data_IF_225697040224
#
_entry.id   IF_225697040224
#
_cell.length_a   1.000
_cell.length_b   1.000
_cell.length_c   1.000
_cell.angle_alpha   90.00
_cell.angle_beta   90.00
_cell.angle_gamma   90.00
#
_symmetry.space_group_name_H-M   'P 1'
#
loop_
_entity.id
_entity.type
_entity.pdbx_description
1 polymer ?
#
# COMPACT_ATOMS: atom_id res chain seq x y z
N UNK A 1 21.29 -58.07 -8.46
CA UNK A 1 21.93 -56.98 -8.32
C UNK A 1 21.24 -55.40 -8.84
N UNK A 2 20.38 -56.07 -10.21
CA UNK A 2 19.43 -55.29 -11.14
C UNK A 2 18.47 -54.50 -10.11
N UNK A 3 17.89 -55.40 -9.33
CA UNK A 3 16.59 -55.00 -8.61
C UNK A 3 16.80 -54.11 -7.95
N UNK A 4 17.87 -53.67 -7.01
CA UNK A 4 18.52 -52.98 -5.98
C UNK A 4 18.36 -51.49 -6.34
N UNK A 5 18.84 -51.19 -7.81
CA UNK A 5 18.68 -49.94 -8.65
C UNK A 5 17.96 -49.60 -8.97
N UNK A 6 16.61 -50.11 -9.61
CA UNK A 6 15.44 -49.81 -10.16
C UNK A 6 15.17 -48.88 -8.69
N UNK A 7 14.86 -49.78 -7.61
CA UNK A 7 14.19 -48.80 -6.36
C UNK A 7 14.72 -47.71 -5.95
N UNK A 8 15.96 -47.47 -6.27
CA UNK A 8 16.81 -46.56 -5.56
C UNK A 8 16.30 -45.12 -6.63
N UNK A 9 16.48 -45.45 -7.81
CA UNK A 9 15.84 -44.45 -9.06
C UNK A 9 13.96 -43.99 -8.73
N UNK A 10 13.43 -44.99 -8.10
CA UNK A 10 12.52 -44.38 -7.78
C UNK A 10 12.21 -43.71 -6.81
N UNK A 11 12.60 -43.70 -6.07
CA UNK A 11 12.83 -42.81 -4.52
C UNK A 11 13.36 -41.75 -4.67
N UNK A 12 14.82 -41.57 -5.89
CA UNK A 12 15.27 -40.35 -5.63
C UNK A 12 14.28 -39.34 -6.95
N UNK A 13 13.39 -39.85 -7.79
CA UNK A 13 12.55 -39.42 -8.49
C UNK A 13 10.80 -38.70 -8.14
N UNK A 14 10.67 -39.86 -6.59
CA UNK A 14 9.71 -39.20 -5.83
C UNK A 14 10.25 -38.00 -4.80
N UNK A 15 11.63 -37.67 -4.66
CA UNK A 15 12.11 -36.81 -3.60
C UNK A 15 12.23 -35.65 -4.37
N UNK A 16 12.75 -35.61 -5.75
CA UNK A 16 12.88 -34.34 -6.50
C UNK A 16 11.01 -33.69 -7.36
N UNK A 17 10.47 -34.61 -6.95
CA UNK A 17 9.11 -34.25 -7.73
C UNK A 17 8.24 -32.88 -6.50
N UNK A 18 8.73 -32.82 -5.24
CA UNK A 18 8.01 -32.16 -4.08
C UNK A 18 9.36 -30.64 -4.12
N UNK A 19 8.17 -29.54 -4.47
CA UNK A 19 8.22 -28.02 -4.27
C UNK A 19 8.93 -27.66 -5.18
N UNK A 20 8.43 -27.75 -6.68
CA UNK A 20 8.46 -26.28 -7.04
C UNK A 20 7.63 -25.34 -6.57
N UNK A 21 9.04 -24.09 -6.20
CA UNK A 21 8.13 -22.97 -5.23
C UNK A 21 6.98 -22.42 -6.20
N UNK A 22 5.87 -22.37 -4.96
CA UNK A 22 4.63 -22.03 -5.56
C UNK A 22 4.68 -20.63 -6.41
N UNK A 23 5.66 -19.89 -5.62
CA UNK A 23 5.87 -18.23 -6.20
C UNK A 23 5.68 -18.09 -8.35
N UNK A 24 6.23 -19.47 -8.65
CA UNK A 24 6.20 -19.34 -10.48
C UNK A 24 4.94 -19.35 -10.94
N UNK A 25 4.15 -20.61 -10.14
CA UNK A 25 2.66 -20.97 -10.21
C UNK A 25 1.71 -19.42 -10.65
N UNK A 26 1.95 -18.10 -9.66
CA UNK A 26 1.67 -17.22 -9.80
C UNK A 26 2.40 -15.67 -11.04
N UNK A 27 3.22 -16.71 -11.06
CA UNK A 27 3.69 -15.61 -12.88
C UNK A 27 3.14 -15.95 -13.91
N UNK A 28 2.52 -17.19 -14.00
CA UNK A 28 2.13 -17.57 -15.66
C UNK A 28 0.86 -17.01 -15.98
N UNK A 29 0.30 -16.11 -14.83
CA UNK A 29 -0.74 -15.40 -15.30
C UNK A 29 -0.44 -13.97 -16.15
N UNK A 30 0.93 -13.58 -15.69
CA UNK A 30 1.27 -12.18 -16.44
C UNK A 30 1.65 -12.19 -17.31
N UNK A 31 1.23 -10.91 -18.05
CA UNK A 31 1.03 -10.44 -19.29
C UNK A 31 2.82 -10.43 -19.71
N UNK A 32 3.73 -10.29 -20.65
CA UNK A 32 5.13 -10.09 -20.81
C UNK A 32 5.44 -9.12 -20.45
N UNK A 33 4.42 -7.91 -20.27
CA UNK A 33 4.92 -6.58 -19.80
C UNK A 33 4.86 -6.22 -18.79
N UNK A 34 3.77 -7.17 -17.67
CA UNK A 34 3.68 -7.33 -16.44
C UNK A 34 4.77 -8.10 -15.45
N UNK A 35 5.19 -9.18 -16.13
CA UNK A 35 6.79 -9.95 -16.17
C UNK A 35 7.68 -9.15 -16.07
N UNK A 36 8.12 -8.39 -17.18
CA UNK A 36 9.09 -7.05 -16.88
C UNK A 36 9.18 -6.32 -15.91
N UNK A 37 7.57 -6.09 -15.75
CA UNK A 37 8.13 -4.56 -14.72
C UNK A 37 7.74 -5.13 -13.38
N UNK A 38 7.54 -6.58 -12.91
CA UNK A 38 7.74 -7.28 -11.82
C UNK A 38 9.35 -7.90 -12.06
N UNK A 39 9.78 -8.38 -12.82
CA UNK A 39 10.95 -8.28 -12.79
C UNK A 39 12.53 -7.35 -12.27
N UNK A 40 11.79 -5.94 -12.91
CA UNK A 40 12.24 -4.29 -12.78
C UNK A 40 12.26 -4.03 -11.44
N UNK A 41 11.42 -4.27 -10.99
CA UNK A 41 10.86 -4.24 -8.98
C UNK A 41 11.66 -5.27 -7.87
N UNK A 42 11.87 -6.51 -8.45
CA UNK A 42 12.86 -7.52 -8.33
C UNK A 42 14.20 -7.27 -7.85
N UNK A 43 14.58 -6.38 -9.12
CA UNK A 43 15.61 -5.80 -9.19
C UNK A 43 16.25 -5.16 -8.15
N UNK A 44 15.36 -3.31 -8.27
CA UNK A 44 15.14 -2.87 -7.16
C UNK A 44 15.44 -3.20 -6.41
N UNK A 45 14.54 -4.74 -5.06
CA UNK A 45 14.34 -4.63 -4.22
C UNK A 45 15.54 -5.47 -3.33
N UNK A 46 16.64 -6.35 -4.68
CA UNK A 46 17.48 -7.24 -4.56
C UNK A 46 19.09 -5.99 -3.90
N UNK A 47 19.00 -4.67 -5.06
CA UNK A 47 20.06 -3.61 -4.38
C UNK A 47 19.49 -3.08 -3.11
N UNK A 48 18.46 -2.51 -2.64
CA UNK A 48 18.23 -1.85 -1.66
C UNK A 48 18.51 -3.77 -0.22
N UNK A 49 18.07 -4.16 -0.55
CA UNK A 49 18.17 -5.28 0.47
C UNK A 49 19.42 -6.86 -0.40
N UNK A 50 20.70 -6.49 -0.44
CA UNK A 50 21.41 -7.76 -1.15
C UNK A 50 21.56 -8.68 -0.48
N UNK A 51 21.03 -8.97 1.16
CA UNK A 51 20.90 -10.20 1.92
C UNK A 51 19.59 -11.39 1.62
N UNK A 52 18.56 -10.18 0.65
CA UNK A 52 17.18 -11.02 0.46
C UNK A 52 17.94 -11.77 -0.82
N UNK A 53 17.18 -13.24 -1.01
CA UNK A 53 17.75 -14.18 -1.90
C UNK A 53 16.58 -13.30 -3.30
N UNK A 54 17.15 -13.67 -4.37
CA UNK A 54 16.47 -13.38 -5.76
C UNK A 54 14.82 -13.94 -5.71
N UNK A 55 14.81 -15.30 -5.48
CA UNK A 55 13.53 -16.02 -5.75
C UNK A 55 12.65 -14.99 -4.56
N UNK A 56 12.90 -14.62 -3.26
CA UNK A 56 12.33 -13.87 -2.39
C UNK A 56 11.89 -12.34 -3.06
N UNK A 57 13.02 -11.70 -3.33
CA UNK A 57 12.98 -10.55 -4.06
C UNK A 57 11.74 -10.78 -5.17
N UNK A 58 11.69 -11.21 -6.36
CA UNK A 58 10.79 -11.42 -6.89
C UNK A 58 9.39 -11.59 -6.43
N UNK A 59 9.23 -12.79 -5.50
CA UNK A 59 8.04 -13.03 -5.05
C UNK A 59 7.42 -11.76 -4.22
N UNK A 60 8.03 -10.72 -3.61
CA UNK A 60 7.95 -9.78 -3.27
C UNK A 60 7.49 -8.52 -4.24
N UNK A 61 8.11 -8.82 -5.02
CA UNK A 61 8.11 -7.54 -6.60
C UNK A 61 6.92 -7.79 -7.17
N UNK A 62 6.15 -9.16 -6.87
CA UNK A 62 5.06 -9.48 -7.36
C UNK A 62 3.92 -9.49 -6.93
N UNK A 63 3.82 -9.62 -4.98
CA UNK A 63 3.08 -9.16 -4.40
C UNK A 63 2.45 -7.98 -4.32
N UNK A 64 3.87 -6.87 -4.31
CA UNK A 64 3.51 -5.42 -4.35
C UNK A 64 3.55 -4.75 -5.89
N UNK A 65 3.62 -5.75 -6.81
CA UNK A 65 3.18 -4.91 -8.04
C UNK A 65 1.44 -5.51 -8.24
N UNK A 66 0.97 -6.41 -7.83
CA UNK A 66 -0.11 -7.01 -7.50
C UNK A 66 -0.59 -5.64 -6.41
N UNK A 67 -1.02 -5.79 -5.47
CA UNK A 67 -1.44 -4.73 -4.54
C UNK A 67 -1.37 -2.99 -4.69
N UNK A 68 0.08 -2.48 -5.60
CA UNK A 68 -0.07 -1.72 -6.04
C UNK A 68 -1.22 -0.93 -7.32
N UNK A 69 -1.02 -2.75 -7.97
CA UNK A 69 -1.64 -2.05 -9.44
C UNK A 69 -3.53 -1.55 -9.12
N UNK A 70 -3.63 -2.76 -7.68
CA UNK A 70 -5.30 -2.83 -7.49
C UNK A 70 -5.71 -1.56 -6.55
N UNK A 71 -4.51 -0.69 -6.21
CA UNK A 71 -4.97 0.31 -5.74
C UNK A 71 -4.54 1.75 -5.83
N UNK A 72 -4.01 1.72 -6.93
CA UNK A 72 -3.64 2.33 -8.26
C UNK A 72 -2.04 3.46 -7.60
N UNK A 73 -1.66 2.58 -6.45
CA UNK A 73 -0.71 3.08 -6.12
C UNK A 73 0.96 2.55 -6.55
N UNK A 74 1.78 3.78 -6.59
CA UNK A 74 3.15 3.81 -7.13
C UNK A 74 3.69 2.08 -6.48
N UNK A 75 3.79 1.03 -6.72
CA UNK A 75 4.88 -0.02 -6.84
C UNK A 75 6.71 0.61 -6.09
N UNK A 76 6.84 1.51 -6.27
CA UNK A 76 8.41 1.88 -5.82
C UNK A 76 7.60 2.64 -4.41
N UNK A 77 7.22 3.52 -4.49
CA UNK A 77 6.41 3.92 -3.39
C UNK A 77 6.47 2.70 -2.12
N UNK A 78 5.56 1.86 -2.14
CA UNK A 78 5.53 0.38 -1.39
C UNK A 78 7.09 -0.24 -1.34
N UNK A 79 7.66 -0.34 -2.17
CA UNK A 79 8.85 -0.84 -2.06
C UNK A 79 9.82 0.13 -1.45
N UNK A 80 9.52 1.08 -1.33
CA UNK A 80 10.30 2.38 -0.22
C UNK A 80 10.21 2.43 1.53
N UNK A 81 8.55 2.65 1.33
CA UNK A 81 7.88 1.90 2.45
C UNK A 81 8.24 0.84 3.10
N UNK A 82 8.24 -0.39 2.39
CA UNK A 82 8.26 -1.93 2.89
C UNK A 82 10.21 -1.96 3.36
N UNK A 83 10.60 -1.43 2.78
CA UNK A 83 12.14 -1.46 2.70
C UNK A 83 12.61 -0.56 4.42
N UNK A 84 12.11 0.76 4.61
CA UNK A 84 12.25 1.74 5.49
C UNK A 84 11.67 1.43 6.79
N UNK A 85 9.68 0.48 7.05
CA UNK A 85 9.34 -0.20 8.39
C UNK A 85 10.40 -1.34 8.49
N UNK A 86 11.23 -1.94 7.48
CA UNK A 86 11.34 -3.48 8.34
C UNK A 86 12.55 -3.91 7.47
N UNK A 87 12.71 -3.10 6.39
CA UNK A 87 14.55 -3.67 5.30
C UNK A 87 14.01 -4.64 4.76
N UNK A 88 12.50 -5.38 4.85
CA UNK A 88 11.84 -6.81 4.29
C UNK A 88 12.43 -8.03 4.88
N UNK A 89 12.56 -7.56 6.28
CA UNK A 89 12.83 -8.60 7.50
C UNK A 89 11.52 -9.54 7.79
N UNK A 90 11.14 -10.45 7.32
CA UNK A 90 9.98 -11.04 8.24
C UNK A 90 9.68 -11.38 9.44
N UNK A 91 8.96 -11.61 9.76
CA UNK A 91 8.88 -12.24 11.56
C UNK A 91 9.49 -11.39 12.88
N UNK A 92 9.74 -9.95 12.22
CA UNK A 92 9.76 -9.01 13.82
C UNK A 92 9.25 -9.32 14.37
N UNK A 93 9.53 -8.76 15.93
CA UNK A 93 8.70 -8.50 16.69
C UNK A 93 7.31 -7.53 16.36
N UNK A 94 6.31 -7.73 17.60
CA UNK A 94 5.48 -6.35 17.07
C UNK A 94 6.25 -5.76 17.80
N UNK A 95 5.65 -4.13 17.22
CA UNK A 95 6.13 -2.75 17.44
C UNK A 95 5.71 -1.84 18.33
N UNK A 96 6.37 -1.16 18.76
CA UNK A 96 5.57 -0.97 20.52
C UNK A 96 4.07 -0.03 19.81
N UNK A 97 3.86 0.08 19.12
CA UNK A 97 2.23 1.03 18.56
C UNK A 97 1.46 -0.31 17.98
N UNK A 98 2.05 -1.55 18.32
CA UNK A 98 1.16 -2.59 17.49
C UNK A 98 1.14 -2.92 16.12
N UNK A 99 2.65 -2.38 15.85
CA UNK A 99 3.01 -2.39 13.94
C UNK A 99 3.42 -4.29 14.25
N UNK A 100 2.74 -4.80 13.16
CA UNK A 100 3.37 -5.69 12.44
C UNK A 100 3.49 -6.18 10.60
N UNK A 101 4.46 -7.25 10.35
CA UNK A 101 4.65 -7.88 8.91
C UNK A 101 5.81 -6.52 8.50
N UNK A 102 5.94 -6.72 7.68
CA UNK A 102 6.83 -5.91 6.37
C UNK A 102 6.90 -4.45 6.17
N UNK A 103 5.43 -3.92 6.19
CA UNK A 103 5.29 -2.61 5.93
C UNK A 103 4.60 -2.06 8.05
N UNK A 104 5.18 -2.99 8.30
CA UNK A 104 4.87 -2.27 10.41
C UNK A 104 3.13 -2.24 10.34
N UNK A 105 2.68 -2.65 9.46
CA UNK A 105 1.21 -2.11 9.52
C UNK A 105 0.58 -2.22 11.14
N UNK A 106 -0.44 -1.09 11.66
CA UNK A 106 -0.38 -1.04 13.19
C UNK A 106 -1.89 -1.90 13.23
N UNK A 107 -2.03 -2.64 13.76
CA UNK A 107 -3.28 -3.88 14.64
C UNK A 107 -4.66 -3.26 14.65
N UNK A 108 -5.01 -1.39 14.64
CA UNK A 108 -5.80 -0.90 15.02
C UNK A 108 -6.58 -0.85 13.37
N UNK A 109 -6.04 -0.77 12.42
CA UNK A 109 -6.42 -0.88 10.98
C UNK A 109 -7.49 -2.56 10.86
N UNK A 110 -7.58 -3.42 11.50
CA UNK A 110 -8.27 -4.21 11.35
C UNK A 110 -9.58 -3.91 12.08
N UNK A 111 -9.49 -2.90 12.64
CA UNK A 111 -10.64 -2.74 13.22
C UNK A 111 -11.55 -1.48 12.64
N UNK A 112 -11.23 -0.89 11.76
CA UNK A 112 -11.18 0.24 11.06
C UNK A 112 -12.29 -0.20 10.17
N UNK A 113 -13.69 0.81 10.64
CA UNK A 113 -14.96 0.43 9.56
C UNK A 113 -14.98 0.06 7.85
N UNK A 114 -13.76 1.43 7.14
CA UNK A 114 -13.85 0.87 5.85
C UNK A 114 -12.87 0.48 5.82
N UNK A 115 -11.94 -0.35 6.78
CA UNK A 115 -10.90 -1.67 6.39
C UNK A 115 -12.37 -2.97 6.31
N UNK A 116 -12.60 -3.25 7.10
CA UNK A 116 -13.14 -4.35 7.43
C UNK A 116 -14.77 -3.96 6.57
N UNK A 117 -14.95 -3.38 5.56
CA UNK A 117 -16.15 -3.16 4.62
C UNK A 117 -15.28 -3.87 3.28
N UNK A 118 -13.96 -3.21 2.83
CA UNK A 118 -12.95 -3.76 2.14
C UNK A 118 -12.89 -5.09 1.93
N UNK A 119 -12.40 -5.60 3.22
CA UNK A 119 -11.38 -7.08 3.33
C UNK A 119 -12.60 -7.66 4.26
N UNK A 120 -13.28 -7.76 5.15
CA UNK A 120 -14.07 -8.56 6.18
C UNK A 120 -13.06 -8.57 7.31
N UNK A 121 -14.32 -9.03 8.40
CA UNK A 121 -12.72 -9.40 9.27
C UNK A 121 -11.61 -10.31 9.27
N UNK A 122 -10.83 -9.32 9.28
CA UNK A 122 -9.00 -10.08 9.25
C UNK A 122 -8.89 -10.06 10.87
N UNK A 123 -7.58 -11.10 10.48
CA UNK A 123 -6.59 -11.60 11.72
C UNK A 123 -5.43 -10.63 11.82
N UNK A 124 -4.47 -10.84 12.52
CA UNK A 124 -3.03 -10.51 12.93
C UNK A 124 -2.26 -11.12 12.30
N UNK A 125 -2.79 -12.65 12.16
CA UNK A 125 -2.01 -13.84 11.58
C UNK A 125 -2.34 -13.44 9.91
N UNK A 126 -2.87 -12.89 9.20
CA UNK A 126 -2.90 -11.86 8.10
C UNK A 126 -1.75 -11.12 7.94
N UNK A 127 -1.84 -10.39 8.64
CA UNK A 127 -0.56 -9.26 8.67
C UNK A 127 0.91 -9.70 8.46
N UNK A 128 1.26 -10.78 9.00
CA UNK A 128 2.12 -11.87 8.98
C UNK A 128 2.35 -12.41 7.41
N UNK A 129 1.22 -12.42 6.51
CA UNK A 129 1.62 -12.57 5.51
C UNK A 129 2.07 -11.65 4.06
N UNK A 130 3.38 -11.75 3.83
CA UNK A 130 3.33 -11.22 2.86
C UNK A 130 3.19 -10.32 1.75
N UNK A 131 1.91 -11.37 1.19
CA UNK A 131 1.21 -11.30 0.23
C UNK A 131 0.01 -9.60 1.08
N UNK A 132 -0.45 -10.24 1.85
CA UNK A 132 -1.59 -9.94 2.40
C UNK A 132 -1.13 -8.68 2.51
N UNK A 133 0.14 -8.35 3.74
CA UNK A 133 0.48 -7.13 4.08
C UNK A 133 0.78 -5.83 3.28
N UNK A 134 1.61 -5.96 2.18
CA UNK A 134 1.60 -5.65 1.15
C UNK A 134 -0.48 -4.87 0.47
N UNK A 135 -0.80 -5.90 0.21
CA UNK A 135 -2.32 -6.10 0.18
C UNK A 135 -3.07 -4.97 0.81
N UNK A 136 -2.45 -4.61 2.11
CA UNK A 136 -3.27 -3.66 3.26
C UNK A 136 -2.59 -2.76 3.16
N UNK A 137 -1.42 -2.87 3.10
CA UNK A 137 -0.38 -1.57 2.86
C UNK A 137 -0.92 -0.53 1.75
N UNK A 138 -0.72 -0.89 0.56
CA UNK A 138 -1.47 -0.06 -0.53
C UNK A 138 -3.01 0.40 -0.16
N UNK A 139 -3.95 -0.56 0.20
CA UNK A 139 -5.30 0.12 0.58
C UNK A 139 -5.25 0.90 1.85
N UNK A 140 -4.26 1.09 2.73
CA UNK A 140 -4.13 2.11 3.50
C UNK A 140 -3.50 3.34 3.41
N UNK A 141 -2.30 3.21 1.79
CA UNK A 141 -2.22 4.45 1.22
C UNK A 141 -3.28 5.09 0.39
N UNK A 142 -4.05 4.27 -0.46
CA UNK A 142 -5.27 5.08 -0.77
C UNK A 142 -6.36 5.56 -0.16
N UNK A 143 -6.69 5.19 1.13
CA UNK A 143 -7.57 5.46 2.41
C UNK A 143 -7.32 6.99 2.51
N UNK A 144 -5.26 6.78 2.71
CA UNK A 144 -4.51 8.55 3.27
C UNK A 144 -5.06 9.10 2.31
N UNK A 145 -4.64 8.98 0.69
CA UNK A 145 -4.51 9.45 -0.36
C UNK A 145 -5.96 10.54 -0.55
N UNK A 146 -7.21 9.65 -0.42
CA UNK A 146 -8.39 10.14 -0.18
C UNK A 146 -8.54 10.76 0.81
N UNK A 147 -8.19 11.05 1.56
CA UNK A 147 -8.64 11.80 3.07
C UNK A 147 -7.55 12.91 3.46
N UNK A 148 -6.23 13.12 2.60
CA UNK A 148 -5.35 13.87 2.62
C UNK A 148 -4.83 14.72 1.23
N UNK A 149 -5.84 14.90 0.51
CA UNK A 149 -5.85 15.73 -0.82
C UNK A 149 -4.58 16.66 -0.72
N UNK A 150 -3.79 16.53 -1.97
CA UNK A 150 -2.61 17.04 -1.54
C UNK A 150 -2.23 18.90 -1.39
N UNK A 151 -2.75 19.25 -0.46
CA UNK A 151 -2.58 20.96 0.08
C UNK A 151 -1.84 21.05 0.75
N UNK A 152 -0.92 20.00 1.54
CA UNK A 152 0.44 19.99 2.79
C UNK A 152 1.82 20.02 1.91
N UNK A 153 2.33 20.94 2.79
CA UNK A 153 3.94 20.94 3.06
C UNK A 153 4.78 19.72 2.59
N UNK A 154 4.48 18.40 2.84
CA UNK A 154 5.03 17.42 3.01
C UNK A 154 3.58 15.98 1.92
N UNK A 155 4.11 15.09 1.43
CA UNK A 155 3.12 14.22 0.41
C UNK A 155 2.48 13.38 1.56
N UNK A 156 0.99 13.19 1.28
CA UNK A 156 0.14 12.68 1.84
C UNK A 156 0.46 11.22 2.69
N UNK A 157 1.47 10.42 2.00
CA UNK A 157 1.50 8.96 2.11
C UNK A 157 2.48 9.19 3.38
N UNK A 158 3.27 10.37 4.29
CA UNK A 158 4.23 10.40 5.52
C UNK A 158 3.13 10.04 6.62
N UNK A 159 1.94 10.36 6.17
CA UNK A 159 0.57 9.86 7.52
C UNK A 159 0.76 8.11 7.58
N UNK A 160 1.03 7.65 6.66
CA UNK A 160 1.52 6.33 6.95
C UNK A 160 2.36 5.92 8.35
N UNK A 161 3.26 6.87 8.51
CA UNK A 161 3.80 7.03 10.12
C UNK A 161 3.39 7.46 10.97
N UNK A 162 3.23 8.82 10.64
CA UNK A 162 2.79 9.84 11.90
C UNK A 162 1.87 10.63 11.36
N UNK A 163 0.77 11.63 13.01
CA UNK A 163 0.26 12.73 12.54
C UNK A 163 0.86 13.82 12.55
N UNK A 164 2.10 13.75 13.38
CA UNK A 164 2.55 15.15 13.53
C UNK A 164 3.81 15.51 12.81
N UNK A 165 3.69 16.83 11.91
CA UNK A 165 4.82 17.63 10.78
C UNK A 165 5.75 17.10 10.81
N UNK A 166 6.84 17.36 12.43
CA UNK A 166 7.85 16.70 12.24
C UNK A 166 8.52 15.53 12.19
N UNK A 167 7.52 14.39 12.63
CA UNK A 167 7.93 13.06 12.13
C UNK A 167 7.71 13.04 10.93
N UNK A 168 6.51 13.39 10.29
CA UNK A 168 6.42 13.04 8.74
C UNK A 168 7.68 13.73 7.63
N UNK A 169 7.92 14.93 8.62
CA UNK A 169 9.42 15.46 7.52
C UNK A 169 10.55 14.37 7.45
N UNK A 170 10.74 13.92 9.01
CA UNK A 170 11.84 13.12 9.21
C UNK A 170 11.44 11.34 7.71
N UNK A 171 10.32 11.29 8.18
CA UNK A 171 9.88 9.98 7.64
C UNK A 171 9.86 10.13 5.82
N UNK A 172 9.38 11.30 5.56
CA UNK A 172 9.65 11.91 3.93
C UNK A 172 11.14 12.20 3.60
N UNK A 173 12.14 12.33 4.36
CA UNK A 173 13.31 12.25 4.01
C UNK A 173 14.19 10.63 4.01
N UNK A 174 13.10 9.67 4.97
CA UNK A 174 13.95 8.44 4.92
C UNK A 174 13.28 7.97 3.66
N UNK A 175 11.97 7.82 3.35
CA UNK A 175 11.86 7.27 2.31
C UNK A 175 12.04 7.66 1.07
N UNK A 176 12.39 9.41 0.62
CA UNK A 176 12.20 10.00 -0.60
C UNK A 176 14.23 9.35 -0.92
N UNK A 177 15.27 9.09 0.21
CA UNK A 177 16.46 8.28 -0.43
C UNK A 177 16.41 7.40 -1.00
N UNK A 178 15.18 6.49 -0.50
CA UNK A 178 14.83 4.73 -0.93
C UNK A 178 14.57 4.56 -2.40
N UNK A 179 13.47 5.49 -2.49
CA UNK A 179 12.71 6.32 -4.28
C UNK A 179 14.24 6.73 -5.07
N UNK A 180 14.69 7.57 -4.95
CA UNK A 180 15.88 8.32 -5.51
C UNK A 180 16.28 6.94 -5.90
N UNK A 181 17.38 5.87 -4.56
CA UNK A 181 17.98 4.70 -5.40
C UNK A 181 16.80 4.25 -6.54
N UNK A 182 15.65 3.25 -6.47
CA UNK A 182 14.71 3.13 -7.44
C UNK A 182 14.28 3.58 -8.35
N UNK A 183 14.88 4.79 -8.52
CA UNK A 183 14.26 5.53 -9.84
C UNK A 183 15.40 5.05 -10.80
N UNK A 184 16.95 4.65 -10.43
CA UNK A 184 17.59 4.62 -11.67
C UNK A 184 17.51 3.11 -12.71
N UNK A 185 16.05 2.17 -11.85
CA UNK A 185 15.88 1.36 -12.64
C UNK A 185 15.00 1.09 -14.16
N UNK A 186 14.81 2.73 -14.09
CA UNK A 186 14.00 2.87 -15.39
C UNK A 186 12.44 3.08 -14.77
N UNK A 187 11.45 3.67 -15.60
CA UNK A 187 10.55 4.19 -15.52
C UNK A 187 9.53 2.43 -15.40
N UNK A 188 8.53 2.50 -14.40
CA UNK A 188 7.74 1.00 -13.99
C UNK A 188 6.54 1.83 -14.49
N UNK A 189 5.72 1.66 -15.73
CA UNK A 189 4.72 2.31 -16.58
C UNK A 189 2.97 1.83 -15.66
N UNK A 190 3.18 1.07 -14.62
CA UNK A 190 2.00 0.93 -14.20
C UNK A 190 0.53 1.89 -13.78
N UNK A 191 1.40 3.07 -12.96
CA UNK A 191 0.95 4.40 -12.27
C UNK A 191 0.10 5.47 -13.40
N UNK A 192 1.19 5.95 -14.26
CA UNK A 192 0.96 6.92 -14.92
C UNK A 192 0.23 6.82 -16.37
N UNK A 193 -0.08 5.67 -16.47
CA UNK A 193 -1.20 5.57 -18.00
C UNK A 193 -2.20 5.37 -17.52
N UNK A 194 -2.65 4.77 -16.30
CA UNK A 194 -3.86 4.35 -15.08
C UNK A 194 -4.46 6.19 -15.57
N UNK A 195 -3.42 6.38 -15.03
CA UNK A 195 -4.12 8.21 -14.03
C UNK A 195 -4.11 9.26 -15.22
N UNK A 196 -3.34 8.70 -16.84
CA UNK A 196 -3.62 9.93 -17.74
C UNK A 196 -4.57 9.15 -18.61
N UNK A 197 -5.05 8.03 -18.28
CA UNK A 197 -6.12 7.32 -19.44
C UNK A 197 -7.23 8.03 -18.73
N UNK A 198 -7.72 8.18 -17.21
CA UNK A 198 -8.97 8.76 -16.77
C UNK A 198 -9.14 10.00 -16.72
N UNK A 199 -8.28 10.90 -17.55
CA UNK A 199 -8.71 12.51 -17.42
C UNK A 199 -8.40 12.88 -18.80
N UNK A 200 -8.92 12.06 -19.81
CA UNK A 200 -8.87 12.20 -21.31
C UNK A 200 -10.41 11.93 -21.49
N UNK A 201 -11.12 13.00 -21.60
CA UNK A 201 -12.63 13.33 -21.96
C UNK A 201 -13.27 13.02 -22.94
N UNK A 202 -12.16 12.82 -24.32
CA UNK A 202 -12.42 12.35 -25.81
C UNK A 202 -11.94 11.71 -26.08
N UNK A 203 -11.47 10.50 -25.17
CA UNK A 203 -11.89 8.73 -25.70
C UNK A 203 -13.37 8.18 -25.91
N UNK A 204 -14.32 8.88 -25.48
CA UNK A 204 -15.71 7.77 -25.24
C UNK A 204 -16.44 8.33 -26.74
N UNK A 205 -15.95 9.50 -27.00
CA UNK A 205 -16.65 9.82 -28.75
C UNK A 205 -16.75 9.13 -30.01
N UNK A 206 -15.49 8.46 -29.73
CA UNK A 206 -14.86 7.64 -31.33
C UNK A 206 -15.20 6.37 -31.44
N UNK A 207 -16.22 5.84 -30.99
CA UNK A 207 -16.50 4.48 -30.73
C UNK A 207 -17.44 3.89 -31.41
N UNK A 208 -18.60 4.61 -31.52
CA UNK A 208 -20.11 4.86 -31.73
C UNK A 208 -20.57 5.76 -32.88
N UNK A 209 -20.24 5.37 -33.89
CA UNK A 209 -20.72 5.95 -35.07
C UNK A 209 -20.62 5.69 -36.58
N UNK A 210 -20.58 4.08 -36.88
CA UNK A 210 -20.70 3.76 -38.27
C UNK A 210 -21.34 4.73 -38.92
N UNK A 211 -20.52 5.14 -40.06
CA UNK A 211 -21.09 6.09 -41.53
C UNK A 211 -22.37 5.96 -42.22
N UNK A 212 -23.20 6.68 -41.78
CA UNK A 212 -24.21 6.90 -42.98
C UNK A 212 -23.99 8.02 -43.80
N UNK A 213 -24.29 8.51 -44.80
CA UNK A 213 -24.10 9.58 -45.55
C UNK A 213 -25.28 10.20 -45.67
N UNK A 214 -25.27 11.66 -45.29
CA UNK A 214 -26.43 12.75 -45.20
C UNK A 214 -25.52 14.05 -45.93
N UNK A 215 -26.44 14.76 -46.60
CA UNK A 215 -26.40 15.41 -47.75
C UNK A 215 -25.93 16.91 -47.15
N UNK A 216 -25.24 17.93 -48.20
CA UNK A 216 -24.96 19.34 -47.64
C UNK A 216 -26.41 19.79 -47.35
N UNK A 217 -26.75 20.91 -46.21
CA UNK A 217 -27.15 22.21 -45.89
C UNK A 217 -26.45 22.99 -45.12
N UNK A 218 -27.02 24.33 -45.24
CA UNK A 218 -27.34 25.36 -44.28
C UNK A 218 -26.68 25.45 -43.02
N UNK A 219 -25.66 26.68 -43.33
CA UNK A 219 -24.84 27.44 -42.05
C UNK A 219 -26.49 28.43 -41.38
N UNK A 220 -26.23 28.80 -39.66
CA UNK A 220 -25.83 29.75 -39.28
C UNK A 220 -24.98 29.73 -38.38
N UNK A 221 -24.83 31.33 -38.23
CA UNK A 221 -23.52 31.69 -36.59
C UNK A 221 -24.51 31.44 -35.76
N UNK A 222 -24.03 31.29 -34.29
CA UNK A 222 -23.83 32.16 -33.26
C UNK A 222 -22.63 31.44 -32.15
N UNK A 223 -22.12 32.72 -31.49
CA UNK A 223 -20.89 32.58 -31.38
C UNK A 223 -21.36 33.15 -29.41
N UNK A 224 -20.87 31.75 -29.10
CA UNK A 224 -21.16 31.73 -27.20
C UNK A 224 -19.31 31.50 -26.88
N UNK A 225 -19.15 32.33 -26.49
CA UNK A 225 -17.58 32.90 -26.35
C UNK A 225 -17.59 32.06 -24.46
N UNK A 226 -16.67 30.75 -24.18
CA UNK A 226 -16.95 30.48 -22.98
C UNK A 226 -15.38 30.68 -22.54
N UNK A 227 -15.59 31.29 -21.45
CA UNK A 227 -13.54 31.73 -20.83
C UNK A 227 -12.82 30.08 -20.40
N UNK A 228 -12.08 29.97 -21.46
CA UNK A 228 -10.54 29.23 -21.80
C UNK A 228 -10.15 29.15 -19.87
N UNK A 229 -10.43 28.47 -18.99
CA UNK A 229 -9.64 27.68 -17.67
C UNK A 229 -8.23 27.16 -18.42
N UNK A 230 -7.30 27.72 -17.96
CA UNK A 230 -5.80 27.49 -17.27
C UNK A 230 -5.46 26.21 -17.97
N UNK A 231 -4.57 26.21 -18.75
CA UNK A 231 -3.57 25.44 -19.32
C UNK A 231 -2.58 24.89 -18.04
N UNK A 232 -3.19 23.91 -17.09
CA UNK A 232 -1.79 23.03 -16.18
C UNK A 232 -1.09 21.79 -16.65
N UNK A 233 -0.11 22.23 -17.47
CA UNK A 233 0.65 21.43 -18.09
C UNK A 233 1.12 20.66 -16.44
N UNK A 234 1.33 19.20 -16.49
CA UNK A 234 2.16 18.36 -15.31
C UNK A 234 3.50 17.85 -15.85
N UNK A 235 3.98 19.20 -16.41
CA UNK A 235 5.40 18.70 -15.97
C UNK A 235 5.58 18.17 -14.95
N UNK A 236 7.02 16.84 -14.81
CA UNK A 236 6.86 16.57 -13.67
C UNK A 236 7.76 17.08 -13.20
N UNK A 237 6.92 17.53 -11.86
CA UNK A 237 7.45 18.49 -11.43
C UNK A 237 8.89 17.81 -10.63
N UNK A 238 10.18 19.11 -10.53
CA UNK A 238 11.11 19.01 -9.75
C UNK A 238 10.68 18.51 -8.09
N UNK A 239 10.77 17.75 -7.55
CA UNK A 239 10.28 17.68 -6.08
C UNK A 239 10.77 19.09 -5.21
N UNK A 240 9.90 19.55 -4.65
CA UNK A 240 10.58 20.95 -3.69
C UNK A 240 11.92 20.47 -3.19
N UNK A 241 12.55 21.84 -3.78
CA UNK A 241 14.05 22.29 -3.60
C UNK A 241 14.64 21.88 -2.50
N UNK A 242 15.39 21.23 -2.01
CA UNK A 242 15.70 20.38 -0.73
C UNK A 242 15.90 21.80 0.26
N UNK A 243 16.47 23.01 -0.63
CA UNK A 243 16.99 24.41 0.70
C UNK A 243 15.71 24.70 1.33
N UNK A 244 14.41 24.64 0.61
CA UNK A 244 13.26 25.07 1.73
C UNK A 244 13.00 23.73 2.60
N UNK A 245 13.28 22.30 2.89
CA UNK A 245 13.34 21.36 4.27
C UNK A 245 14.23 22.02 4.76
N UNK A 246 15.47 21.84 4.66
CA UNK A 246 16.42 22.78 5.12
C UNK A 246 16.20 23.81 6.37
N UNK A 247 15.51 24.79 5.54
CA UNK A 247 15.10 25.93 5.95
C UNK A 247 13.67 25.57 7.02
N UNK A 248 12.68 24.90 6.75
CA UNK A 248 11.79 24.31 7.54
C UNK A 248 12.02 23.58 9.43
N UNK A 249 12.99 22.68 8.72
CA UNK A 249 14.07 21.80 9.62
C UNK A 249 14.63 22.93 10.54
N UNK A 250 15.19 23.92 10.22
CA UNK A 250 15.99 24.58 10.74
C UNK A 250 14.73 25.78 11.87
N UNK A 251 13.58 26.27 11.39
CA UNK A 251 12.64 26.68 12.01
C UNK A 251 12.29 25.90 13.63
N UNK A 252 11.73 24.82 12.54
CA UNK A 252 11.33 23.63 14.10
C UNK A 252 12.42 23.43 15.19
N UNK A 253 13.49 23.15 15.09
CA UNK A 253 14.78 23.30 16.00
C UNK A 253 14.48 24.26 17.10
N UNK A 254 14.23 25.83 16.97
CA UNK A 254 14.14 26.90 17.50
C UNK A 254 13.11 26.78 18.25
N UNK A 255 12.05 26.42 18.29
CA UNK A 255 10.75 26.20 18.88
C UNK A 255 10.49 25.07 20.03
N UNK A 256 11.49 24.22 20.40
CA UNK A 256 11.42 22.89 21.18
C UNK A 256 11.86 23.66 22.84
N UNK A 257 10.92 24.28 23.39
CA UNK A 257 10.51 24.71 24.99
C UNK A 257 9.12 23.99 24.79
N UNK A 258 9.07 22.62 26.12
CA UNK A 258 8.59 21.94 26.58
C UNK A 258 6.33 21.72 26.16
N UNK A 259 6.84 20.79 26.26
CA UNK A 259 5.43 20.16 25.87
C UNK A 259 5.26 18.67 26.28
N UNK A 260 4.49 18.13 27.51
CA UNK A 260 4.16 17.50 28.04
C UNK A 260 3.62 16.50 27.41
N UNK A 261 3.29 15.03 27.55
CA UNK A 261 2.96 13.73 27.06
C UNK A 261 1.43 13.81 27.21
N UNK A 262 0.74 14.21 26.18
CA UNK A 262 -1.32 14.20 25.73
C UNK A 262 -1.33 12.88 25.23
N UNK A 263 -1.82 12.14 26.72
CA UNK A 263 -2.61 10.65 26.43
C UNK A 263 -3.77 11.04 25.39
N UNK A 264 -3.93 9.72 24.48
CA UNK A 264 -4.73 9.83 23.21
C UNK A 264 -6.16 8.89 23.81
N UNK A 265 -7.46 9.54 24.30
CA UNK A 265 -8.28 8.87 24.47
C UNK A 265 -9.23 8.69 23.17
N UNK A 266 -9.34 7.29 22.82
CA UNK A 266 -10.34 7.78 21.57
C UNK A 266 -12.03 7.87 22.55
N UNK A 267 -13.05 8.49 21.57
CA UNK A 267 -14.22 8.67 22.37
C UNK A 267 -14.79 8.56 20.86
N UNK A 268 -15.88 7.79 20.62
CA UNK A 268 -17.08 7.52 19.84
C UNK A 268 -17.58 6.23 20.35
N UNK A 269 -18.54 6.55 21.50
CA UNK A 269 -19.76 5.36 21.84
C UNK A 269 -20.80 6.18 21.35
N UNK A 270 -21.78 5.62 21.33
CA UNK A 270 -23.10 6.51 21.64
C UNK A 270 -23.74 6.43 22.79
N UNK A 271 -24.81 7.83 23.31
CA UNK A 271 -25.60 7.25 24.37
C UNK A 271 -26.45 6.09 24.51
N UNK A 272 -26.52 5.25 25.25
CA UNK A 272 -27.34 4.59 26.48
C UNK A 272 -27.57 4.82 27.56
N UNK A 273 -28.29 5.76 28.04
CA UNK A 273 -29.21 5.20 28.98
C UNK A 273 -30.33 4.65 29.38
N UNK A 274 -30.74 3.52 30.75
CA UNK A 274 -31.97 3.65 31.13
C UNK A 274 -31.49 2.63 32.32
N UNK A 275 -31.75 3.36 33.53
CA UNK A 275 -31.50 2.59 34.72
C UNK A 275 -32.54 1.30 34.79
N UNK A 276 -32.20 0.52 35.58
CA UNK A 276 -33.37 -0.37 37.31
C UNK A 276 -32.59 -1.64 36.67
N UNK A 277 -33.65 -2.24 38.55
CA UNK A 277 -32.33 -2.62 39.09
C UNK A 277 -32.63 -4.33 39.57
N UNK A 278 -31.37 -4.55 40.63
CA UNK A 278 -31.64 -5.26 41.63
C UNK A 278 -32.98 -6.63 41.65
N UNK A 279 -32.03 -7.95 41.57
CA UNK A 279 -32.96 -8.90 42.10
C UNK A 279 -32.02 -9.63 42.46
N UNK A 280 -31.77 -9.98 43.85
CA UNK A 280 -31.19 -11.33 44.84
C UNK A 280 -32.48 -12.04 44.82
N UNK A 281 -31.73 -13.25 44.60
CA UNK A 281 -32.43 -14.34 45.01
C UNK A 281 -31.42 -15.53 45.71
N UNK A 282 -31.53 -15.69 47.21
CA UNK A 282 -31.00 -16.74 47.93
C UNK A 282 -31.76 -18.11 47.06
N UNK A 283 -30.45 -18.44 47.52
CA UNK A 283 -30.24 -20.65 47.60
C UNK A 283 -29.48 -20.87 48.59
N UNK A 284 -30.09 -21.28 49.73
CA UNK A 284 -29.64 -21.98 50.70
C UNK A 284 -29.38 -23.50 50.90
N UNK A 285 -28.91 -24.17 51.27
CA UNK A 285 -28.81 -25.51 51.64
C UNK A 285 -28.41 -26.62 51.13
N UNK A 286 -27.10 -27.31 51.20
CA UNK A 286 -26.85 -28.69 51.04
C UNK A 286 -25.15 -28.75 51.42
N UNK A 287 -25.26 -28.98 52.87
CA UNK A 287 -24.95 -29.86 53.83
C UNK A 287 -23.72 -30.96 54.01
N UNK A 288 -23.30 -30.40 55.36
CA UNK A 288 -21.86 -31.57 55.81
C UNK A 288 -22.17 -32.12 56.58
N UNK A 289 -22.63 -33.66 56.68
CA UNK A 289 -22.03 -34.34 57.60
C UNK A 289 -20.78 -34.95 57.95
N UNK A 290 -21.04 -35.26 59.42
CA UNK A 290 -19.50 -36.07 59.85
C UNK A 290 -19.31 -37.58 59.17
#
# INVERSE_FOLDING_TARGET
MHHRFAQLCLVLALVMGWAVPSAYGNLLGLSKRELHDVMTLGRAISELQPRLDDEKSVQYALGIYKAAKHYRIDPRLLIAIAHQETSFRENLPEGAAGEIGLCQIRKNWLSNGEFVKEFGKRSIRDLHSPEQNFLFAAWILRDLKDANPQKETVPWWTYYNARKLKNRVQYYMHVNRKLERIHKYGPVRTAERVMASTTSEDGIEKLALGSAPQPKSARPKSRVRVPSKNDFVYTASAGPSTTWISNAVNSLSKQGGNASEGKWSGHHSPKKGSRSPSLRRTISELGTVN
#
